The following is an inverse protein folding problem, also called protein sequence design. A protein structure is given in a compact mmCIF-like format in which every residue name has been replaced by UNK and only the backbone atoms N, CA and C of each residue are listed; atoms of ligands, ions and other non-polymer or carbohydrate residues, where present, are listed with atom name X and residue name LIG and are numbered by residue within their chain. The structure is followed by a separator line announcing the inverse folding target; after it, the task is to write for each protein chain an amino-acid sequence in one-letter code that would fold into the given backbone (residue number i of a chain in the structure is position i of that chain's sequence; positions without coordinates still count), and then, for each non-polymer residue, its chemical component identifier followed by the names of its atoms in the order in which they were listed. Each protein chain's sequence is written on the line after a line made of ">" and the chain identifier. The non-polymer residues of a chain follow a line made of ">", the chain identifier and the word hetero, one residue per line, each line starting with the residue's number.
data_IF_421811382679
#
_entry.id   IF_421811382679
#
_cell.length_a   1.000
_cell.length_b   1.000
_cell.length_c   1.000
_cell.angle_alpha   90.00
_cell.angle_beta   90.00
_cell.angle_gamma   90.00
#
_symmetry.space_group_name_H-M   'P 1'
#
loop_
_entity.id
_entity.type
_entity.pdbx_description
1 polymer ?
#
# COMPACT_ATOMS: atom_id res chain seq x y z
N UNK A 1 18.51 -70.58 29.75
CA UNK A 1 17.97 -70.70 28.66
C UNK A 1 16.87 -69.80 28.51
N UNK A 2 16.59 -68.93 27.13
CA UNK A 2 15.28 -68.09 26.94
C UNK A 2 15.93 -66.74 25.82
N UNK A 3 15.17 -67.00 25.16
CA UNK A 3 15.68 -66.43 23.83
C UNK A 3 15.12 -64.77 23.21
N UNK A 4 15.75 -64.26 22.37
CA UNK A 4 14.77 -63.24 21.62
C UNK A 4 14.34 -61.97 22.34
N UNK A 5 14.37 -60.50 21.76
CA UNK A 5 14.44 -60.40 20.33
C UNK A 5 15.34 -58.88 20.10
N UNK A 6 16.29 -58.44 19.42
CA UNK A 6 16.62 -56.97 18.76
C UNK A 6 15.07 -56.37 18.38
N UNK A 7 14.95 -55.23 18.70
CA UNK A 7 13.51 -54.59 18.08
C UNK A 7 14.19 -52.86 18.13
N UNK A 8 14.85 -52.55 16.99
CA UNK A 8 15.06 -51.07 17.12
C UNK A 8 13.41 -50.45 16.87
N UNK A 9 13.15 -49.98 17.91
CA UNK A 9 12.52 -48.87 17.73
C UNK A 9 12.82 -47.75 17.08
N UNK A 10 12.23 -47.37 15.80
CA UNK A 10 11.88 -45.83 15.48
C UNK A 10 11.13 -45.28 16.20
N UNK A 11 11.56 -44.53 17.22
CA UNK A 11 10.90 -43.41 18.07
C UNK A 11 10.10 -42.15 16.98
N UNK A 12 8.87 -42.45 16.65
CA UNK A 12 8.12 -41.49 16.18
C UNK A 12 7.46 -40.49 17.34
N UNK A 13 8.96 -39.59 17.38
CA UNK A 13 8.52 -38.43 18.37
C UNK A 13 7.53 -36.88 17.96
N UNK A 14 6.04 -37.95 17.46
CA UNK A 14 5.47 -36.67 17.27
C UNK A 14 5.51 -35.37 18.67
N UNK A 15 6.33 -34.64 17.76
CA UNK A 15 6.85 -32.98 18.27
C UNK A 15 6.09 -32.77 18.21
N UNK A 16 4.92 -32.33 19.03
CA UNK A 16 3.97 -30.61 19.14
C UNK A 16 4.64 -29.97 19.80
N UNK A 17 5.64 -29.02 19.09
CA UNK A 17 6.41 -28.10 19.62
C UNK A 17 5.27 -26.71 18.92
N UNK A 18 4.78 -26.09 20.56
CA UNK A 18 4.26 -24.96 20.54
C UNK A 18 5.03 -23.89 19.63
N UNK A 19 4.53 -23.43 18.98
CA UNK A 19 4.96 -22.16 17.81
C UNK A 19 5.21 -21.07 18.83
N UNK A 20 6.35 -20.73 19.80
CA UNK A 20 6.56 -19.72 20.32
C UNK A 20 7.53 -18.93 19.01
N UNK A 21 6.50 -17.41 18.64
CA UNK A 21 7.31 -16.34 18.16
C UNK A 21 8.39 -16.04 18.75
N UNK A 22 9.49 -16.70 18.60
CA UNK A 22 10.85 -15.89 19.30
C UNK A 22 11.36 -14.63 18.10
N UNK A 23 10.60 -14.13 18.36
CA UNK A 23 11.43 -12.40 17.24
C UNK A 23 13.12 -12.46 17.64
N UNK A 24 13.50 -13.38 16.14
CA UNK A 24 15.08 -13.02 16.59
C UNK A 24 15.11 -11.09 15.91
N UNK A 25 14.77 -10.52 16.27
CA UNK A 25 15.00 -9.13 16.38
C UNK A 25 16.86 -8.93 16.36
N UNK A 26 17.38 -8.85 15.13
CA UNK A 26 18.85 -8.73 14.23
C UNK A 26 18.43 -6.81 14.66
N UNK A 27 19.20 -6.67 15.29
CA UNK A 27 18.88 -4.50 15.81
C UNK A 27 20.31 -4.53 14.97
N UNK A 28 19.84 -3.86 13.98
CA UNK A 28 20.86 -2.93 13.09
C UNK A 28 20.51 -1.32 13.67
N UNK A 29 21.45 -0.82 14.25
CA UNK A 29 21.52 0.61 14.49
C UNK A 29 20.83 1.60 13.34
N UNK A 30 20.04 1.96 12.68
CA UNK A 30 19.57 2.90 12.40
C UNK A 30 18.49 3.67 12.67
N UNK A 31 18.47 4.39 13.73
CA UNK A 31 17.27 5.25 14.03
C UNK A 31 17.34 6.14 13.25
N UNK A 32 15.63 5.78 12.04
CA UNK A 32 15.30 6.28 11.26
C UNK A 32 15.02 7.97 11.82
N UNK A 33 16.13 9.15 10.67
CA UNK A 33 15.30 10.06 11.81
C UNK A 33 14.02 10.40 10.91
N UNK A 34 13.03 10.42 11.43
CA UNK A 34 11.30 10.74 11.43
C UNK A 34 11.37 12.31 11.01
N UNK A 35 11.51 12.65 9.70
CA UNK A 35 11.85 13.97 9.49
C UNK A 35 9.93 14.53 8.73
N UNK A 36 9.32 15.19 9.58
CA UNK A 36 7.95 15.33 9.56
C UNK A 36 8.01 16.81 8.42
N UNK A 37 7.97 16.43 7.24
CA UNK A 37 7.89 17.86 6.34
C UNK A 37 6.64 18.77 6.60
N UNK A 38 6.80 19.80 7.40
CA UNK A 38 6.04 20.73 7.56
C UNK A 38 6.08 22.03 6.59
N UNK A 39 4.78 23.22 6.30
CA UNK A 39 4.93 23.89 5.31
C UNK A 39 6.38 24.66 5.28
N UNK A 40 7.36 24.56 6.38
CA UNK A 40 8.66 25.68 6.37
C UNK A 40 9.47 24.65 5.97
N UNK A 41 9.76 23.19 5.94
CA UNK A 41 10.53 22.22 5.50
C UNK A 41 10.65 22.48 3.74
N UNK A 42 9.77 22.46 3.84
CA UNK A 42 9.31 21.89 1.53
C UNK A 42 10.65 22.76 0.60
N UNK A 43 12.03 23.43 1.55
CA UNK A 43 12.75 23.77 0.51
C UNK A 43 14.01 22.96 0.93
N UNK A 44 13.84 22.21 2.18
CA UNK A 44 15.19 21.17 2.41
C UNK A 44 15.33 20.31 1.07
N UNK A 45 17.18 20.36 1.24
CA UNK A 45 17.53 18.85 0.18
C UNK A 45 17.02 17.44 1.05
N UNK A 46 16.05 16.68 0.00
CA UNK A 46 15.61 15.27 -0.13
C UNK A 46 16.95 14.44 0.82
N UNK A 47 16.43 13.89 2.06
CA UNK A 47 17.16 12.97 2.77
C UNK A 47 16.81 11.51 2.55
N UNK A 48 15.82 11.35 2.26
CA UNK A 48 14.99 9.96 1.71
C UNK A 48 14.58 9.90 0.89
N UNK A 49 14.84 8.09 0.30
CA UNK A 49 14.29 7.74 -1.65
C UNK A 49 12.80 7.80 -1.15
N UNK A 50 11.94 7.16 -0.06
CA UNK A 50 10.41 7.44 -0.25
C UNK A 50 10.53 8.79 -0.03
N UNK A 51 8.91 9.64 -0.24
CA UNK A 51 7.79 9.89 0.57
C UNK A 51 6.58 9.02 1.11
N UNK A 52 6.70 9.07 2.34
CA UNK A 52 5.03 8.45 2.36
C UNK A 52 4.21 9.99 2.59
N UNK A 53 3.14 10.34 2.05
CA UNK A 53 2.26 11.04 2.10
C UNK A 53 0.98 10.49 2.45
N UNK A 54 0.88 11.31 3.64
CA UNK A 54 -0.36 10.77 4.74
C UNK A 54 -1.59 11.89 4.69
N UNK A 55 -2.56 11.35 3.92
CA UNK A 55 -3.82 11.77 3.21
C UNK A 55 -4.81 11.86 3.95
N UNK A 56 -5.21 11.24 5.13
CA UNK A 56 -6.39 11.42 6.19
C UNK A 56 -6.62 12.20 6.82
N UNK A 57 -6.07 13.44 6.97
CA UNK A 57 -6.72 14.38 8.07
C UNK A 57 -6.40 14.48 9.25
N UNK A 58 -5.20 13.34 9.73
CA UNK A 58 -4.78 12.97 10.93
C UNK A 58 -5.72 11.60 11.61
N UNK A 59 -6.12 11.19 10.70
CA UNK A 59 -6.90 10.27 11.40
C UNK A 59 -6.52 9.26 12.21
N UNK A 60 -7.53 8.63 13.02
CA UNK A 60 -7.27 7.47 14.22
C UNK A 60 -7.90 6.46 13.90
N UNK A 61 -7.25 5.58 14.47
CA UNK A 61 -8.29 4.01 14.88
C UNK A 61 -9.24 4.42 16.00
N UNK A 62 -9.94 3.26 16.10
CA UNK A 62 -10.89 3.73 17.49
C UNK A 62 -9.64 2.72 18.76
N UNK A 63 -8.33 2.58 18.56
CA UNK A 63 -7.24 2.52 19.84
C UNK A 63 -6.66 3.56 19.84
N UNK A 64 -6.71 4.89 19.05
CA UNK A 64 -6.17 6.28 18.56
C UNK A 64 -4.67 5.99 18.28
N UNK A 65 -4.86 5.08 17.37
CA UNK A 65 -3.56 4.84 16.57
C UNK A 65 -3.47 5.66 14.56
N UNK A 66 -2.83 6.46 14.97
CA UNK A 66 -2.79 6.74 13.40
C UNK A 66 -2.52 5.87 12.61
N UNK A 67 -3.41 5.43 11.25
CA UNK A 67 -2.94 4.62 10.41
C UNK A 67 -1.60 3.94 9.54
N UNK A 68 -1.33 5.58 9.03
CA UNK A 68 0.23 5.82 9.02
C UNK A 68 1.15 5.03 9.61
N UNK A 69 1.41 4.43 11.33
CA UNK A 69 2.13 3.99 11.65
C UNK A 69 1.94 2.07 11.16
N UNK A 70 1.34 1.83 10.57
CA UNK A 70 1.29 0.41 9.78
C UNK A 70 2.45 0.59 8.51
N UNK A 71 2.64 1.47 7.60
CA UNK A 71 3.08 1.93 6.61
C UNK A 71 4.88 2.49 6.98
N UNK A 72 4.54 3.28 8.04
CA UNK A 72 6.16 3.81 8.95
C UNK A 72 6.39 2.06 9.37
N UNK A 73 5.82 1.49 10.12
CA UNK A 73 6.85 0.41 10.57
C UNK A 73 7.57 -0.80 9.68
N UNK A 74 6.61 -0.31 8.66
CA UNK A 74 6.69 -1.81 7.05
C UNK A 74 7.83 -0.91 6.86
N UNK A 75 8.29 0.28 6.47
CA UNK A 75 8.73 1.27 5.87
C UNK A 75 10.13 0.90 6.32
N UNK A 76 9.98 1.43 7.61
CA UNK A 76 11.30 1.27 8.73
C UNK A 76 12.01 -0.11 8.89
N UNK A 77 11.05 -1.49 8.95
CA UNK A 77 11.59 -2.98 9.32
C UNK A 77 11.97 -3.08 8.11
N UNK A 78 11.84 -2.37 6.70
CA UNK A 78 13.08 -2.69 5.74
C UNK A 78 14.38 -1.82 5.47
N UNK A 79 14.32 -1.27 6.27
CA UNK A 79 15.41 -0.60 6.56
C UNK A 79 15.60 0.83 5.36
N UNK A 80 14.46 1.39 5.17
CA UNK A 80 14.29 2.14 3.66
C UNK A 80 13.82 3.49 4.52
N UNK A 81 14.90 4.64 4.28
CA UNK A 81 14.41 5.95 4.41
C UNK A 81 13.73 6.58 3.75
N UNK A 82 12.61 7.15 5.04
CA UNK A 82 11.47 7.99 4.06
C UNK A 82 11.26 9.24 5.10
N UNK A 83 10.72 10.25 4.19
CA UNK A 83 10.32 11.33 4.61
C UNK A 83 8.76 11.35 4.87
N UNK A 84 7.94 11.89 5.89
CA UNK A 84 6.34 11.81 6.24
C UNK A 84 6.13 13.38 5.67
N UNK A 85 5.37 13.59 5.28
CA UNK A 85 4.43 14.52 4.66
C UNK A 85 2.22 14.58 4.98
N UNK A 86 2.51 14.72 6.19
CA UNK A 86 0.88 14.83 6.16
C UNK A 86 0.21 16.06 6.10
N UNK A 87 -0.75 15.44 5.30
CA UNK A 87 -1.94 16.67 4.81
C UNK A 87 -3.04 16.67 5.75
N UNK A 88 -2.63 17.16 7.00
CA UNK A 88 -3.69 17.54 8.28
C UNK A 88 -5.28 19.12 7.78
N UNK A 89 -4.98 19.82 7.09
CA UNK A 89 -5.01 21.04 6.12
C UNK A 89 -4.87 20.48 4.18
N UNK A 90 -6.41 20.58 3.95
CA UNK A 90 -6.76 20.83 2.45
C UNK A 90 -5.72 21.90 1.51
N UNK A 91 -5.09 22.85 2.47
CA UNK A 91 -4.71 24.07 1.72
C UNK A 91 -3.02 23.19 1.62
N UNK A 92 -2.62 22.68 1.80
CA UNK A 92 -1.17 22.18 2.31
C UNK A 92 -0.80 20.66 1.20
N UNK A 93 -0.20 20.51 0.27
CA UNK A 93 -0.44 19.12 -0.27
C UNK A 93 1.06 19.22 -1.17
N UNK A 94 1.47 18.11 -1.54
CA UNK A 94 2.61 18.34 -2.41
C UNK A 94 2.74 18.52 -3.29
N UNK A 95 3.65 19.54 -4.16
CA UNK A 95 3.57 19.36 -5.53
C UNK A 95 4.53 18.80 -6.13
N UNK A 96 4.47 18.72 -7.44
CA UNK A 96 5.15 17.92 -8.12
C UNK A 96 6.60 17.99 -8.41
N UNK A 97 7.28 19.23 -7.95
CA UNK A 97 9.00 19.60 -7.81
C UNK A 97 9.28 18.85 -6.35
N UNK A 98 8.20 19.01 -5.49
CA UNK A 98 8.82 18.34 -4.26
C UNK A 98 8.58 16.25 -3.88
N UNK A 99 7.44 15.82 -5.23
CA UNK A 99 6.89 14.92 -5.44
C UNK A 99 8.24 14.17 -6.41
N UNK A 100 8.81 14.82 -7.30
CA UNK A 100 10.23 14.71 -8.49
C UNK A 100 11.59 14.51 -7.58
N UNK A 101 11.41 14.83 -6.30
CA UNK A 101 12.89 14.69 -5.26
C UNK A 101 12.37 13.09 -5.50
N UNK A 102 11.82 12.98 -4.61
CA UNK A 102 11.71 11.45 -4.41
C UNK A 102 11.85 10.32 -5.56
N UNK A 103 12.40 9.06 -5.41
CA UNK A 103 12.37 8.13 -5.89
C UNK A 103 11.15 6.91 -5.92
N UNK A 104 10.35 7.20 -4.91
CA UNK A 104 9.22 6.11 -4.65
C UNK A 104 7.92 7.39 -3.80
N UNK A 105 7.27 7.51 -4.51
CA UNK A 105 5.99 8.10 -3.21
C UNK A 105 5.09 6.83 -2.98
N UNK A 106 4.32 7.25 -2.04
CA UNK A 106 3.80 6.01 -1.02
C UNK A 106 2.83 7.40 -0.98
N UNK A 107 1.35 7.18 -1.40
CA UNK A 107 0.16 7.74 -1.14
C UNK A 107 -0.85 7.20 -0.30
N UNK A 108 -1.19 7.65 0.63
CA UNK A 108 -2.35 6.46 1.59
C UNK A 108 -3.66 7.82 2.07
N UNK A 109 -4.83 7.27 1.38
CA UNK A 109 -6.31 8.15 1.70
C UNK A 109 -7.13 6.78 2.49
N UNK A 110 -6.91 6.42 3.10
CA UNK A 110 -7.89 5.84 4.08
C UNK A 110 -9.44 5.81 3.71
N UNK A 111 -9.65 7.22 4.19
CA UNK A 111 -11.30 7.94 4.27
C UNK A 111 -12.20 8.19 3.05
N UNK A 112 -13.38 7.50 3.13
CA UNK A 112 -14.27 7.99 2.03
C UNK A 112 -14.45 9.57 2.46
N UNK A 113 -14.63 10.63 3.11
CA UNK A 113 -14.71 12.03 3.13
C UNK A 113 -13.66 12.64 2.65
N UNK A 114 -12.12 12.19 2.31
CA UNK A 114 -10.79 12.87 1.79
C UNK A 114 -10.72 12.12 0.95
N UNK A 115 -10.19 12.95 -0.08
CA UNK A 115 -10.11 12.07 -1.59
C UNK A 115 -8.92 13.54 -2.58
N UNK A 116 -7.95 12.66 -3.20
CA UNK A 116 -7.18 14.08 -3.75
C UNK A 116 -8.18 14.15 -4.91
N UNK A 117 -7.57 15.91 -4.96
CA UNK A 117 -7.92 16.92 -5.55
C UNK A 117 -7.80 16.88 -7.09
N UNK A 118 -8.30 18.28 -7.95
CA UNK A 118 -7.69 17.97 -8.91
C UNK A 118 -6.19 18.23 -9.30
N UNK A 119 -5.79 19.18 -8.27
CA UNK A 119 -4.23 19.84 -8.12
C UNK A 119 -3.12 18.11 -7.70
N UNK A 120 -3.70 17.81 -6.96
CA UNK A 120 -3.02 16.63 -6.68
C UNK A 120 -3.07 15.59 -7.93
N UNK A 121 -3.52 15.43 -8.40
CA UNK A 121 -3.99 14.31 -10.16
C UNK A 121 -3.41 15.13 -10.83
N UNK A 122 -3.28 16.08 -10.99
CA UNK A 122 -2.17 16.86 -12.04
C UNK A 122 -0.38 16.79 -11.43
N UNK A 123 -0.67 16.64 -10.19
CA UNK A 123 1.06 16.65 -9.59
C UNK A 123 1.41 14.90 -9.90
N UNK A 124 0.99 14.50 -9.40
CA UNK A 124 1.05 12.96 -9.56
C UNK A 124 1.41 12.32 -11.30
N UNK A 125 0.48 12.75 -11.97
CA UNK A 125 0.79 12.26 -13.39
C UNK A 125 1.79 13.23 -14.14
N UNK A 126 2.20 14.22 -13.34
CA UNK A 126 3.48 15.09 -13.77
C UNK A 126 4.63 13.94 -12.81
N UNK A 127 4.55 13.53 -12.32
CA UNK A 127 5.31 12.50 -11.19
C UNK A 127 6.01 11.38 -11.85
N UNK A 128 4.78 10.58 -12.53
CA UNK A 128 4.66 9.67 -12.83
C UNK A 128 5.73 9.91 -14.40
N UNK A 129 4.79 11.39 -15.17
CA UNK A 129 5.57 11.30 -16.43
C UNK A 129 7.03 11.67 -16.72
N UNK A 130 7.65 11.84 -15.12
CA UNK A 130 9.20 12.07 -14.78
C UNK A 130 9.74 10.81 -14.47
N UNK A 131 8.97 9.96 -14.87
CA UNK A 131 9.42 8.57 -14.46
C UNK A 131 9.67 8.02 -13.04
N UNK A 132 8.85 8.21 -12.05
CA UNK A 132 8.19 8.46 -10.77
C UNK A 132 8.18 7.10 -10.43
N UNK A 133 7.90 6.31 -8.93
CA UNK A 133 7.49 5.26 -8.67
C UNK A 133 6.13 5.61 -8.12
N UNK A 134 4.85 5.59 -8.38
CA UNK A 134 3.81 5.71 -7.37
C UNK A 134 3.11 4.57 -6.74
N UNK A 135 2.69 4.45 -5.54
CA UNK A 135 1.90 3.38 -4.76
C UNK A 135 0.94 4.53 -4.50
N UNK A 136 -0.49 4.04 -4.73
CA UNK A 136 -1.96 4.83 -4.21
C UNK A 136 -2.74 3.87 -3.41
N UNK A 137 -2.41 4.35 -2.34
CA UNK A 137 -3.50 2.79 -1.76
C UNK A 137 -4.92 3.35 -0.82
N UNK A 138 -6.22 3.27 -0.78
CA UNK A 138 -7.18 3.62 -0.02
C UNK A 138 -8.56 3.07 0.02
N UNK A 139 -9.17 3.29 0.45
CA UNK A 139 -10.79 3.17 0.69
C UNK A 139 -11.28 3.82 -0.30
N UNK A 140 -12.30 3.73 -0.85
CA UNK A 140 -13.20 5.06 -1.59
C UNK A 140 -12.44 5.74 -3.13
N UNK A 141 -10.83 5.90 -3.22
CA UNK A 141 -10.74 6.67 -3.66
C UNK A 141 -11.37 6.64 -5.33
N UNK A 142 -11.77 5.80 -5.93
CA UNK A 142 -12.15 5.52 -6.81
C UNK A 142 -13.48 6.51 -6.95
N UNK A 143 -14.27 6.07 -5.90
CA UNK A 143 -15.42 6.81 -5.01
C UNK A 143 -15.32 8.17 -5.65
N UNK A 144 -14.45 8.46 -4.67
CA UNK A 144 -14.27 9.74 -4.66
C UNK A 144 -14.12 10.77 -5.73
N UNK A 145 -12.97 10.24 -6.64
CA UNK A 145 -12.66 10.34 -7.77
C UNK A 145 -13.50 10.38 -8.93
N UNK A 146 -14.50 9.57 -8.84
CA UNK A 146 -15.85 9.85 -9.97
C UNK A 146 -16.58 11.19 -9.42
N UNK A 147 -16.97 11.11 -7.96
CA UNK A 147 -17.86 12.24 -7.26
C UNK A 147 -16.80 13.60 -7.30
N UNK A 148 -15.79 13.37 -8.11
CA UNK A 148 -15.15 14.73 -7.58
C UNK A 148 -14.00 15.10 -8.43
N UNK A 149 -12.88 15.52 -9.08
CA UNK A 149 -12.61 15.57 -9.91
C UNK A 149 -12.48 14.98 -11.59
N UNK A 150 -12.72 13.26 -11.35
CA UNK A 150 -12.60 12.50 -11.98
C UNK A 150 -11.54 11.70 -12.10
N UNK A 151 -12.14 10.08 -12.22
CA UNK A 151 -10.97 9.15 -12.00
C UNK A 151 -9.88 9.85 -13.47
N UNK A 152 -8.53 9.47 -13.10
CA UNK A 152 -7.44 10.01 -13.79
C UNK A 152 -7.11 8.81 -14.97
N UNK A 153 -6.83 9.41 -16.08
CA UNK A 153 -6.68 7.70 -17.21
C UNK A 153 -5.28 7.51 -16.74
N UNK A 154 -4.66 8.09 -16.39
CA UNK A 154 -3.52 6.86 -15.81
C UNK A 154 -3.31 6.30 -14.64
N UNK A 155 -4.66 6.00 -13.86
CA UNK A 155 -4.87 5.04 -12.72
C UNK A 155 -5.23 3.75 -13.99
N UNK A 156 -5.78 4.05 -15.06
CA UNK A 156 -6.05 2.80 -15.80
C UNK A 156 -6.96 1.82 -15.21
N UNK A 157 -8.27 2.43 -14.54
CA UNK A 157 -9.49 2.27 -14.50
C UNK A 157 -10.83 2.33 -15.41
N UNK A 158 -11.17 1.28 -15.74
CA UNK A 158 -12.23 0.94 -16.87
C UNK A 158 -13.58 1.19 -15.62
N UNK A 159 -13.83 0.09 -14.61
CA UNK A 159 -15.26 0.49 -13.41
C UNK A 159 -14.45 -0.49 -12.58
N UNK A 160 -15.33 -0.10 -11.23
CA UNK A 160 -15.11 -0.36 -10.05
C UNK A 160 -16.16 -0.73 -9.36
N UNK A 161 -16.43 -1.33 -8.24
CA UNK A 161 -17.51 -1.50 -7.26
C UNK A 161 -16.93 -1.61 -6.10
N UNK A 162 -17.93 -1.31 -5.01
CA UNK A 162 -17.63 -1.47 -3.46
C UNK A 162 -18.05 -2.75 -3.45
N UNK A 163 -17.26 -3.87 -3.01
CA UNK A 163 -17.27 -5.37 -2.64
C UNK A 163 -16.71 -6.16 -1.87
N UNK A 164 -15.95 -5.32 -1.10
CA UNK A 164 -15.18 -5.60 0.31
C UNK A 164 -13.82 -6.48 -0.44
N UNK A 165 -13.06 -6.89 0.49
CA UNK A 165 -12.06 -7.59 0.39
C UNK A 165 -11.15 -8.19 1.74
N UNK A 166 -11.67 -9.50 1.99
CA UNK A 166 -11.17 -10.06 3.43
C UNK A 166 -9.76 -10.47 3.08
N UNK A 167 -9.18 -10.69 1.93
CA UNK A 167 -7.98 -11.40 2.07
C UNK A 167 -7.08 -11.09 0.59
N UNK A 168 -5.74 -10.52 0.34
CA UNK A 168 -5.37 -9.68 -0.77
C UNK A 168 -4.39 -10.93 -1.13
N UNK A 169 -4.14 -11.27 -2.01
CA UNK A 169 -2.93 -12.54 -2.51
C UNK A 169 -2.51 -11.86 -3.86
N UNK A 170 -0.95 -11.42 -4.00
CA UNK A 170 -0.23 -10.99 -4.43
C UNK A 170 -0.09 -12.08 -5.82
N UNK A 171 0.06 -11.43 -7.01
CA UNK A 171 -0.07 -13.05 -8.28
C UNK A 171 1.21 -12.57 -9.13
N UNK A 172 2.27 -12.99 -9.48
CA UNK A 172 2.72 -13.51 -10.86
C UNK A 172 3.97 -12.57 -10.77
N UNK A 173 5.14 -12.12 -9.78
CA UNK A 173 6.01 -11.86 -9.95
C UNK A 173 6.73 -11.66 -9.14
N UNK A 174 8.43 -11.25 -8.75
CA UNK A 174 8.63 -11.27 -7.43
C UNK A 174 8.57 -10.26 -6.21
N UNK A 175 7.81 -9.81 -6.68
CA UNK A 175 6.71 -8.34 -5.56
C UNK A 175 5.59 -9.18 -4.86
N UNK A 176 4.72 -9.90 -5.96
CA UNK A 176 3.15 -10.54 -6.09
C UNK A 176 3.00 -11.57 -5.20
N UNK A 177 4.10 -12.35 -5.63
CA UNK A 177 4.29 -14.14 -5.76
C UNK A 177 4.12 -14.53 -4.54
N UNK A 178 4.46 -13.61 -3.18
CA UNK A 178 4.88 -13.97 -1.96
C UNK A 178 3.51 -13.48 -0.77
N UNK A 179 2.65 -12.86 -1.25
CA UNK A 179 1.66 -11.83 -0.79
C UNK A 179 0.43 -12.60 -0.26
N UNK A 180 0.00 -12.63 0.56
CA UNK A 180 -0.66 -12.80 1.90
C UNK A 180 -1.15 -11.91 2.63
N UNK A 181 -2.49 -10.79 2.32
CA UNK A 181 -2.53 -10.05 3.56
C UNK A 181 -3.97 -10.11 3.85
N UNK A 182 -4.23 -10.83 4.77
CA UNK A 182 -5.68 -10.78 5.59
C UNK A 182 -5.74 -9.09 6.07
N UNK A 183 -6.97 -8.67 4.91
CA UNK A 183 -7.42 -7.38 5.24
C UNK A 183 -8.79 -7.50 6.36
N UNK A 184 -8.77 -8.74 7.06
CA UNK A 184 -9.99 -8.82 8.30
C UNK A 184 -9.69 -8.21 9.51
N UNK A 185 -8.98 -7.02 9.21
CA UNK A 185 -8.68 -6.27 10.42
C UNK A 185 -9.46 -4.70 10.46
N UNK A 186 -9.42 -4.53 8.66
CA UNK A 186 -10.51 -3.38 8.78
C UNK A 186 -11.54 -3.02 9.63
N UNK A 187 -12.41 -4.08 9.11
CA UNK A 187 -13.23 -3.87 10.35
C UNK A 187 -13.57 -3.77 11.91
N UNK A 188 -11.76 -4.33 11.87
CA UNK A 188 -11.90 -4.35 13.72
C UNK A 188 -11.08 -2.60 14.06
N UNK A 189 -10.55 -2.42 13.16
CA UNK A 189 -10.17 -1.06 13.41
C UNK A 189 -11.47 0.68 13.81
N UNK A 190 -12.19 -0.24 12.52
CA UNK A 190 -13.32 1.18 12.47
C UNK A 190 -14.46 0.59 13.82
N UNK A 191 -15.00 -0.80 14.12
CA UNK A 191 -15.86 -1.53 14.85
C UNK A 191 -17.17 -1.55 14.37
N UNK A 192 -16.95 -1.02 12.61
CA UNK A 192 -18.14 -1.32 11.91
C UNK A 192 -18.38 -2.80 10.82
N UNK A 193 -18.50 -3.75 10.79
CA UNK A 193 -18.28 -4.55 10.25
C UNK A 193 -18.81 -4.34 8.84
N UNK A 194 -19.55 -3.25 8.50
CA UNK A 194 -19.90 -3.25 7.02
C UNK A 194 -19.06 -1.71 6.39
N UNK A 195 -17.40 -1.72 7.16
CA UNK A 195 -16.65 -0.56 6.43
C UNK A 195 -15.95 -1.03 5.59
N UNK A 196 -15.82 -1.61 5.06
CA UNK A 196 -14.71 -2.42 3.90
C UNK A 196 -15.47 -1.98 2.65
N UNK A 197 -14.96 -0.94 2.46
CA UNK A 197 -14.94 -0.43 1.38
C UNK A 197 -14.22 -0.19 -0.10
N UNK A 198 -13.45 -1.60 0.22
CA UNK A 198 -12.51 -2.11 -0.76
C UNK A 198 -12.90 -1.84 -2.26
N UNK A 199 -12.46 -1.31 -2.95
CA UNK A 199 -13.06 -1.45 -4.61
C UNK A 199 -12.64 -2.81 -5.32
N UNK A 200 -13.21 -3.51 -6.17
CA UNK A 200 -13.05 -4.11 -6.83
C UNK A 200 -13.18 -3.67 -8.13
N UNK A 201 -11.88 -3.74 -9.32
CA UNK A 201 -11.55 -3.15 -10.20
C UNK A 201 -11.43 -3.90 -11.58
N UNK A 202 -11.82 -3.35 -12.32
CA UNK A 202 -11.77 -3.62 -13.83
C UNK A 202 -10.72 -2.37 -14.28
N UNK A 203 -9.43 -3.23 -15.11
CA UNK A 203 -8.56 -2.37 -15.52
C UNK A 203 -8.94 -1.80 -16.70
N UNK A 204 -8.48 -0.74 -17.32
CA UNK A 204 -8.58 -0.38 -18.67
C UNK A 204 -6.94 -0.79 -19.75
N UNK A 205 -7.17 -1.62 -20.05
CA UNK A 205 -6.76 -2.05 -21.29
C UNK A 205 -6.41 -1.57 -22.44
N UNK A 206 -7.46 -1.14 -22.71
CA UNK A 206 -7.97 0.26 -23.93
C UNK A 206 -7.02 1.46 -23.97
N UNK A 207 -6.48 1.84 -22.81
CA UNK A 207 -5.53 2.88 -22.73
C UNK A 207 -4.12 2.52 -22.75
N UNK A 208 -3.79 1.27 -22.50
CA UNK A 208 -2.62 0.23 -22.27
C UNK A 208 -2.20 0.21 -23.87
N UNK A 209 -0.78 0.47 -23.71
CA UNK A 209 0.12 0.73 -24.88
C UNK A 209 0.78 -1.30 -24.93
N UNK A 210 1.86 -2.21 -25.92
CA UNK A 210 2.15 -2.43 -26.19
C UNK A 210 2.99 -3.18 -24.85
N UNK A 211 3.85 -2.18 -23.67
CA UNK A 211 4.29 -1.85 -22.79
C UNK A 211 3.52 -2.14 -21.26
N UNK A 212 2.27 -2.01 -21.79
CA UNK A 212 1.86 -2.38 -20.06
C UNK A 212 1.75 -4.11 -19.82
N UNK A 213 1.69 -4.02 -18.38
CA UNK A 213 2.04 -4.73 -17.77
C UNK A 213 1.42 -4.90 -16.32
N UNK A 214 0.10 -5.89 -16.36
CA UNK A 214 -0.59 -5.71 -14.83
C UNK A 214 0.00 -6.92 -14.00
N UNK A 215 0.17 -6.56 -13.19
CA UNK A 215 0.15 -7.36 -11.67
C UNK A 215 -0.45 -7.62 -10.83
N UNK A 216 -2.11 -8.19 -10.96
CA UNK A 216 -3.26 -8.05 -10.36
C UNK A 216 -3.18 -9.06 -9.12
N UNK A 217 -3.88 -8.01 -8.00
CA UNK A 217 -3.90 -8.63 -6.81
C UNK A 217 -5.49 -9.00 -6.58
N UNK A 218 -5.80 -10.01 -5.69
CA UNK A 218 -7.03 -10.64 -5.89
C UNK A 218 -7.67 -11.09 -4.52
N UNK A 219 -9.03 -10.67 -4.49
CA UNK A 219 -9.54 -10.67 -3.80
C UNK A 219 -9.81 -12.06 -3.07
N UNK A 220 -10.36 -12.94 -1.78
CA UNK A 220 -10.67 -14.25 -1.07
C UNK A 220 -12.39 -13.78 -2.69
N UNK A 221 -12.80 -13.00 -2.53
CA UNK A 221 -14.05 -12.57 -3.47
C UNK A 221 -13.74 -12.79 -4.93
N UNK A 222 -12.62 -13.22 -5.37
CA UNK A 222 -13.12 -13.41 -7.10
C UNK A 222 -12.66 -12.46 -7.58
N UNK A 223 -12.06 -10.78 -7.21
CA UNK A 223 -12.01 -10.05 -7.77
C UNK A 223 -10.83 -9.21 -7.42
N UNK A 224 -10.46 -8.17 -8.83
CA UNK A 224 -9.03 -7.53 -8.54
C UNK A 224 -9.29 -6.47 -7.82
N UNK A 225 -8.30 -6.57 -6.39
CA UNK A 225 -8.48 -5.02 -5.58
C UNK A 225 -7.20 -4.12 -5.97
N UNK A 226 -6.22 -4.33 -6.60
CA UNK A 226 -5.23 -3.56 -7.16
C UNK A 226 -4.88 -4.60 -8.28
N UNK A 227 -3.64 -3.18 -8.54
CA UNK A 227 -2.63 -3.85 -9.48
C UNK A 227 -1.37 -2.86 -9.76
N UNK A 228 -0.22 -3.68 -10.00
CA UNK A 228 1.00 -2.23 -11.20
C UNK A 228 0.77 -2.40 -12.22
N UNK A 229 1.14 -1.56 -12.76
CA UNK A 229 1.52 -0.79 -14.42
C UNK A 229 3.07 -0.38 -14.20
N UNK A 230 3.59 -0.79 -15.04
CA UNK A 230 5.34 -0.67 -15.28
C UNK A 230 5.55 0.28 -16.29
N UNK A 231 4.69 0.65 -16.68
CA UNK A 231 4.42 1.82 -17.94
C UNK A 231 3.14 2.83 -17.64
N UNK A 232 3.36 4.32 -16.88
CA UNK A 232 2.40 4.82 -16.51
C UNK A 232 2.42 6.20 -16.54
N UNK A 233 1.84 6.95 -16.67
CA UNK A 233 1.55 8.37 -17.09
C UNK A 233 1.55 8.23 -18.89
N UNK A 234 1.49 9.33 -19.10
CA UNK A 234 1.03 10.18 -20.73
C UNK A 234 2.53 9.72 -20.99
N UNK A 235 3.96 9.59 -21.06
CA UNK A 235 5.03 9.39 -21.87
C UNK A 235 5.67 7.74 -20.93
N UNK A 236 4.86 6.86 -20.40
CA UNK A 236 5.29 5.46 -20.31
C UNK A 236 6.10 5.12 -19.47
N UNK A 237 7.09 6.21 -18.76
CA UNK A 237 8.00 6.64 -17.99
C UNK A 237 8.13 5.96 -16.78
N UNK A 238 7.04 6.10 -16.05
CA UNK A 238 6.42 6.02 -14.51
C UNK A 238 6.26 4.46 -14.25
N UNK A 239 5.79 4.19 -12.96
CA UNK A 239 5.30 3.04 -12.65
C UNK A 239 4.11 3.57 -11.69
N UNK A 240 3.03 2.44 -12.00
CA UNK A 240 1.82 2.87 -10.77
C UNK A 240 2.10 1.29 -10.23
N UNK A 241 1.41 1.56 -9.27
CA UNK A 241 0.85 0.47 -8.09
C UNK A 241 -0.17 0.77 -7.11
N UNK A 242 -1.29 0.62 -7.80
CA UNK A 242 -2.37 1.02 -7.47
C UNK A 242 -3.53 -0.05 -6.47
N UNK A 243 -4.27 0.01 -5.54
CA UNK A 243 -4.73 -0.19 -4.35
C UNK A 243 -6.03 0.09 -4.12
N UNK A 244 -7.14 -0.40 -4.25
CA UNK A 244 -8.83 0.31 -3.79
C UNK A 244 -8.72 -0.51 -2.45
N UNK A 245 -7.97 -0.72 -1.89
CA UNK A 245 -8.48 -1.17 -0.14
C UNK A 245 -6.94 -0.49 0.60
N UNK A 246 -7.13 -0.19 1.79
CA UNK A 246 -6.16 0.47 2.40
C UNK A 246 -5.36 -0.96 3.18
N UNK A 247 -3.67 -0.80 3.24
CA UNK A 247 -3.16 -1.53 3.41
C UNK A 247 -2.94 -1.39 4.61
N UNK A 248 -3.81 -0.52 5.97
CA UNK A 248 -3.56 -0.83 7.53
C UNK A 248 -4.62 -1.69 8.09
N UNK A 249 -5.12 -2.49 7.67
CA UNK A 249 -5.43 -3.41 8.32
C UNK A 249 -4.59 -4.87 9.34
#
# INVERSE_FOLDING_TARGET
>A
MFFITLLFSVGLNTFSHPITHEKVVRSFPITPQIQILNKAEKSLPKQSTVLFVDDDGGQLSSEGVGYETYWLEIISSLGISYEVFSINDSTFRPDSNLLKSYTIVIWNEPDFNTSLTADDTVHLLAYLNSGGNLWLSGEDVLYNLENGPGIPSYLYVLSYSDEGCDTVYGVGDTIGDAFVFPLDSISRLTNDPNSDWSDQITIDTNNADSSFRSVKVNTGHRGIVGYRVDSAGTTKNGKLFFFGAPFEA
#
